data_IF_395288068546
#
_entry.id   IF_395288068546
#
_cell.length_a   1.000
_cell.length_b   1.000
_cell.length_c   1.000
_cell.angle_alpha   90.00
_cell.angle_beta   90.00
_cell.angle_gamma   90.00
#
_symmetry.space_group_name_H-M   'P 1'
#
loop_
_entity.id
_entity.type
_entity.pdbx_description
1 polymer ?
#
# COMPACT_ATOMS: atom_id res chain seq x y z
N UNK A 1 4.69 35.08 10.71
CA UNK A 1 4.03 34.82 9.41
C UNK A 1 4.29 34.07 8.40
N UNK A 2 3.89 32.48 8.07
CA UNK A 2 4.50 31.51 6.93
C UNK A 2 4.16 32.67 5.63
N UNK A 3 6.07 32.48 5.68
CA UNK A 3 6.45 33.14 4.00
C UNK A 3 5.70 31.92 2.80
N UNK A 4 4.42 32.35 3.08
CA UNK A 4 3.41 31.49 1.38
C UNK A 4 3.42 32.94 0.70
N UNK A 5 4.11 33.83 0.40
CA UNK A 5 4.30 34.56 -0.50
C UNK A 5 4.40 34.64 -1.70
N UNK A 6 3.92 34.57 -2.45
CA UNK A 6 4.24 33.94 -3.87
C UNK A 6 3.44 33.28 -4.99
N UNK A 7 2.89 31.97 -4.18
CA UNK A 7 2.26 31.35 -4.52
C UNK A 7 0.76 31.61 -5.39
N UNK A 8 0.09 32.62 -4.61
CA UNK A 8 -1.11 32.96 -4.59
C UNK A 8 -1.66 34.14 -5.73
N UNK A 9 -0.37 34.55 -6.34
CA UNK A 9 -0.85 35.60 -7.01
C UNK A 9 -0.43 35.88 -8.46
N UNK A 10 0.88 34.80 -8.16
CA UNK A 10 1.24 34.94 -9.87
C UNK A 10 0.50 33.81 -10.73
N UNK A 11 -0.34 32.50 -10.97
CA UNK A 11 -0.70 32.21 -11.70
C UNK A 11 -2.19 31.66 -10.89
N UNK A 12 -3.40 32.65 -11.66
CA UNK A 12 -4.48 31.88 -12.05
C UNK A 12 -4.66 30.55 -11.77
N UNK A 13 -5.44 29.82 -10.90
CA UNK A 13 -5.29 28.18 -11.02
C UNK A 13 -6.44 28.40 -11.94
N UNK A 14 -6.24 27.38 -12.97
CA UNK A 14 -6.75 27.10 -13.93
C UNK A 14 -7.53 25.57 -13.58
N UNK A 15 -9.36 25.72 -13.84
CA UNK A 15 -9.62 24.75 -13.09
C UNK A 15 -10.40 24.20 -14.46
N UNK A 16 -10.41 22.48 -14.09
CA UNK A 16 -11.73 22.14 -15.35
C UNK A 16 -11.69 21.06 -14.98
N UNK A 17 -12.92 21.23 -15.22
CA UNK A 17 -14.43 20.47 -14.90
C UNK A 17 -15.20 19.21 -15.37
N UNK A 18 -15.55 18.34 -15.00
CA UNK A 18 -16.83 17.52 -15.94
C UNK A 18 -15.41 16.15 -15.85
N UNK A 19 -16.58 14.86 -16.17
CA UNK A 19 -16.14 13.78 -16.06
C UNK A 19 -14.51 13.50 -17.31
N UNK A 20 -14.51 14.72 -17.98
CA UNK A 20 -13.10 14.69 -19.41
C UNK A 20 -12.44 15.91 -18.75
N UNK A 21 -12.54 16.88 -18.12
CA UNK A 21 -11.86 17.80 -17.69
C UNK A 21 -9.92 17.94 -17.59
N UNK A 22 -9.28 16.42 -17.28
CA UNK A 22 -8.58 15.92 -17.26
C UNK A 22 -7.68 15.74 -18.64
N UNK A 23 -8.58 15.69 -19.80
CA UNK A 23 -8.46 15.66 -20.99
C UNK A 23 -7.73 17.03 -21.49
N UNK A 24 -7.76 17.86 -21.33
CA UNK A 24 -7.82 19.54 -21.24
C UNK A 24 -6.59 19.71 -20.55
N UNK A 25 -6.51 19.28 -19.23
CA UNK A 25 -5.19 19.66 -18.62
C UNK A 25 -3.94 18.61 -19.10
N UNK A 26 -4.14 17.74 -19.65
CA UNK A 26 -3.07 16.39 -20.15
C UNK A 26 -2.62 17.22 -21.37
N UNK A 27 -3.56 17.77 -22.34
CA UNK A 27 -2.62 18.66 -23.47
C UNK A 27 -1.72 19.76 -23.15
N UNK A 28 -1.89 20.63 -22.38
CA UNK A 28 -0.97 21.63 -21.79
C UNK A 28 0.54 21.31 -21.61
N UNK A 29 1.28 22.08 -22.43
CA UNK A 29 2.82 21.90 -22.63
C UNK A 29 3.31 22.42 -21.56
N UNK A 30 2.72 23.62 -20.50
CA UNK A 30 3.42 23.79 -19.12
C UNK A 30 3.20 23.03 -17.93
N UNK A 31 3.50 21.66 -18.39
CA UNK A 31 2.82 20.85 -17.13
C UNK A 31 3.44 19.43 -17.77
N UNK A 32 4.50 19.15 -16.88
CA UNK A 32 5.75 18.38 -16.76
C UNK A 32 4.84 17.00 -16.21
N UNK A 33 3.92 16.84 -14.77
CA UNK A 33 4.08 16.23 -14.47
C UNK A 33 2.38 16.08 -13.73
N UNK A 34 1.45 14.95 -14.00
CA UNK A 34 0.29 14.71 -13.68
C UNK A 34 0.19 13.67 -12.03
N UNK A 35 -0.73 14.57 -10.74
CA UNK A 35 -0.14 13.81 -10.06
C UNK A 35 -1.91 13.59 -9.86
N UNK A 36 -2.05 12.42 -9.93
CA UNK A 36 -3.43 11.54 -9.91
C UNK A 36 -3.93 11.05 -8.29
N UNK A 37 -4.99 11.85 -7.57
CA UNK A 37 -5.29 11.05 -6.90
C UNK A 37 -7.36 11.85 -6.29
N UNK A 38 -7.44 11.15 -7.65
CA UNK A 38 -9.22 10.82 -7.95
C UNK A 38 -9.60 9.62 -7.50
N UNK A 39 -11.08 9.23 -7.71
CA UNK A 39 -11.05 7.64 -7.14
C UNK A 39 -10.70 7.06 -7.95
N UNK A 40 -10.85 5.77 -7.57
CA UNK A 40 -10.18 4.40 -8.13
C UNK A 40 -10.27 4.65 -9.88
N UNK A 41 -11.05 4.57 -10.13
CA UNK A 41 -12.07 4.01 -11.56
C UNK A 41 -10.99 5.20 -12.26
N UNK A 42 -11.01 6.04 -11.95
CA UNK A 42 -10.44 7.49 -13.13
C UNK A 42 -8.81 7.09 -12.66
N UNK A 43 -8.15 6.42 -12.07
CA UNK A 43 -6.69 6.40 -12.16
C UNK A 43 -5.77 5.77 -13.19
N UNK A 44 -6.56 4.99 -14.22
CA UNK A 44 -6.00 4.62 -14.95
C UNK A 44 -5.95 5.60 -16.39
N UNK A 45 -7.48 5.74 -16.39
CA UNK A 45 -8.05 6.86 -17.43
C UNK A 45 -6.82 8.26 -17.65
N UNK A 46 -6.54 8.98 -16.72
CA UNK A 46 -5.74 10.00 -16.52
C UNK A 46 -4.57 9.72 -16.50
N UNK A 47 -4.59 8.48 -16.11
CA UNK A 47 -2.54 8.07 -16.40
C UNK A 47 -2.42 7.79 -17.20
N UNK A 48 -3.49 7.19 -18.37
CA UNK A 48 -3.15 6.47 -19.88
C UNK A 48 -3.13 8.16 -20.58
N UNK A 49 -4.53 9.18 -20.45
CA UNK A 49 -4.24 10.24 -21.22
C UNK A 49 -2.73 11.24 -21.06
N UNK A 50 -2.56 11.25 -19.42
CA UNK A 50 -1.03 12.01 -19.19
C UNK A 50 0.15 11.77 -19.66
N UNK A 51 -0.08 10.20 -19.94
CA UNK A 51 1.43 9.35 -20.74
C UNK A 51 1.31 9.26 -22.01
N UNK A 52 -0.24 9.36 -22.58
CA UNK A 52 -0.10 9.47 -24.28
C UNK A 52 0.29 10.95 -25.12
N UNK A 53 0.46 12.04 -23.65
CA UNK A 53 0.24 13.79 -23.57
C UNK A 53 2.07 13.95 -23.69
N UNK A 54 2.36 12.89 -23.02
CA UNK A 54 4.30 13.22 -22.54
C UNK A 54 4.17 13.26 -21.42
N UNK A 55 3.25 13.68 -20.79
CA UNK A 55 3.47 13.94 -19.27
C UNK A 55 4.14 12.76 -18.55
N UNK A 56 4.88 12.89 -17.40
CA UNK A 56 5.24 11.68 -15.90
C UNK A 56 3.74 11.44 -15.16
N UNK A 57 3.68 10.93 -14.77
CA UNK A 57 2.47 10.54 -13.42
C UNK A 57 3.07 10.31 -12.13
N UNK A 58 2.55 10.39 -11.07
CA UNK A 58 2.17 9.73 -10.25
C UNK A 58 0.90 9.29 -9.42
N UNK A 59 0.44 8.43 -9.05
CA UNK A 59 -0.62 7.60 -8.96
C UNK A 59 -0.99 7.50 -7.73
N UNK A 60 -1.82 7.96 -7.18
CA UNK A 60 -2.61 7.83 -5.96
C UNK A 60 -3.05 5.84 -5.66
N UNK A 61 -3.33 4.96 -4.78
CA UNK A 61 -3.23 3.72 -4.37
C UNK A 61 -4.92 3.31 -5.08
N UNK A 62 -4.91 2.86 -5.50
CA UNK A 62 -4.10 1.60 -6.59
C UNK A 62 -4.11 2.26 -7.82
N UNK A 63 -2.51 1.99 -8.11
CA UNK A 63 -2.69 2.61 -10.23
C UNK A 63 -3.36 2.11 -10.82
N UNK A 64 -4.03 0.97 -10.77
CA UNK A 64 -5.13 0.28 -11.67
C UNK A 64 -5.89 -0.72 -10.89
N UNK A 65 -7.13 -0.82 -11.71
CA UNK A 65 -8.07 -1.54 -11.15
C UNK A 65 -7.96 -3.04 -11.94
N UNK A 66 -7.71 -3.20 -13.18
CA UNK A 66 -7.34 -4.79 -13.40
C UNK A 66 -6.22 -4.48 -14.39
N UNK A 67 -6.06 -6.29 -14.58
CA UNK A 67 -4.50 -6.72 -15.36
C UNK A 67 -4.07 -5.98 -16.16
N UNK A 68 -5.33 -5.77 -17.48
CA UNK A 68 -4.92 -4.71 -18.68
C UNK A 68 -4.80 -3.62 -18.13
N UNK A 69 -5.29 -2.77 -17.35
CA UNK A 69 -4.48 -1.35 -17.02
C UNK A 69 -3.23 -1.35 -16.79
N UNK A 70 -3.08 -2.56 -15.32
CA UNK A 70 -1.53 -2.82 -15.15
C UNK A 70 -0.90 -2.70 -16.20
N UNK A 71 -0.44 -3.68 -17.27
CA UNK A 71 0.45 -3.95 -18.56
C UNK A 71 0.02 -2.60 -19.21
N UNK A 72 -0.48 -2.31 -19.73
CA UNK A 72 -0.87 -0.89 -20.43
C UNK A 72 -0.22 0.42 -19.72
N UNK A 73 -0.55 0.15 -18.57
CA UNK A 73 0.65 1.64 -17.59
C UNK A 73 1.69 1.22 -17.77
N UNK A 74 2.74 0.15 -17.84
CA UNK A 74 4.14 -0.02 -18.25
C UNK A 74 4.68 0.01 -19.84
N UNK A 75 3.39 -0.23 -20.75
CA UNK A 75 3.47 -0.21 -22.20
C UNK A 75 3.50 1.42 -22.57
N UNK A 76 2.58 2.26 -21.78
CA UNK A 76 2.67 3.83 -22.54
C UNK A 76 4.16 4.16 -21.52
N UNK A 77 4.14 3.70 -20.45
CA UNK A 77 5.59 4.39 -19.76
C UNK A 77 6.82 4.10 -20.68
N UNK A 78 6.73 3.06 -20.71
CA UNK A 78 7.90 3.03 -22.10
C UNK A 78 7.86 3.61 -23.12
N UNK A 79 6.96 3.22 -24.08
CA UNK A 79 6.95 4.05 -25.19
C UNK A 79 6.93 5.38 -24.97
N UNK A 80 6.37 5.84 -24.20
CA UNK A 80 6.10 6.90 -23.90
C UNK A 80 7.88 8.18 -23.40
N UNK A 81 8.44 7.09 -22.93
CA UNK A 81 9.69 7.16 -21.96
C UNK A 81 9.24 8.03 -20.85
N UNK A 82 7.92 7.99 -20.30
CA UNK A 82 7.78 8.87 -19.08
C UNK A 82 7.97 8.16 -17.94
N UNK A 83 8.33 8.59 -16.90
CA UNK A 83 8.12 7.89 -15.22
C UNK A 83 6.33 8.10 -14.99
N UNK A 84 6.00 6.62 -14.51
CA UNK A 84 4.57 6.05 -14.37
C UNK A 84 5.07 5.95 -12.90
N UNK A 85 4.64 6.21 -11.72
CA UNK A 85 5.01 5.85 -10.37
C UNK A 85 3.74 5.96 -9.64
N UNK A 86 3.49 4.43 -8.80
CA UNK A 86 2.57 4.83 -7.59
C UNK A 86 2.97 4.89 -6.53
N UNK A 87 2.04 6.06 -5.83
CA UNK A 87 2.31 6.56 -5.22
C UNK A 87 2.22 5.96 -3.52
N UNK A 88 2.33 4.72 -3.01
CA UNK A 88 2.04 3.68 -2.08
C UNK A 88 2.89 4.51 -0.75
N UNK A 89 2.36 5.04 0.19
CA UNK A 89 2.68 6.23 1.04
C UNK A 89 3.24 5.18 2.30
N UNK A 90 2.88 3.57 2.34
CA UNK A 90 3.41 2.76 3.58
C UNK A 90 4.87 2.78 3.15
N UNK A 91 5.23 2.38 1.38
CA UNK A 91 6.76 1.97 1.30
C UNK A 91 7.82 3.38 1.60
N UNK A 92 7.26 4.59 2.33
CA UNK A 92 8.10 5.78 3.26
C UNK A 92 7.82 5.99 4.53
N UNK A 93 7.05 5.35 5.53
CA UNK A 93 6.81 5.11 6.50
C UNK A 93 8.30 4.87 7.14
N UNK A 94 8.66 5.39 8.57
CA UNK A 94 10.20 5.66 8.70
C UNK A 94 10.40 4.15 9.25
N UNK A 95 9.60 2.99 9.73
CA UNK A 95 10.26 1.68 10.05
C UNK A 95 10.55 0.83 8.79
N UNK A 96 9.83 1.18 7.90
CA UNK A 96 9.93 0.73 6.68
C UNK A 96 11.06 1.01 5.86
N UNK A 97 11.55 2.48 5.67
CA UNK A 97 12.40 2.51 4.89
C UNK A 97 13.86 2.17 5.86
N UNK A 98 13.96 2.52 7.49
CA UNK A 98 14.96 1.78 7.93
C UNK A 98 15.10 0.56 7.84
N UNK A 99 14.38 -0.31 8.37
CA UNK A 99 14.28 -1.72 7.79
C UNK A 99 15.02 -2.19 6.97
N UNK A 100 14.17 -1.66 5.10
CA UNK A 100 14.94 -1.57 4.04
C UNK A 100 15.91 -1.35 3.88
N UNK A 101 16.59 -0.57 4.03
CA UNK A 101 18.27 -0.15 4.88
C UNK A 101 18.80 -1.49 5.36
N UNK A 102 18.49 -1.71 6.39
CA UNK A 102 18.92 -2.75 7.25
C UNK A 102 18.95 -4.37 6.13
N UNK A 103 17.73 -4.00 5.44
CA UNK A 103 17.71 -5.83 4.82
C UNK A 103 19.11 -4.97 3.36
N UNK A 104 18.73 -4.18 2.59
CA UNK A 104 19.68 -3.82 2.05
C UNK A 104 21.29 -3.92 1.80
N UNK A 105 21.89 -4.02 3.59
CA UNK A 105 22.99 -4.24 4.27
C UNK A 105 22.81 -5.48 4.55
N UNK A 106 22.45 -5.98 4.51
CA UNK A 106 22.22 -7.49 4.69
C UNK A 106 22.23 -7.96 6.85
N UNK A 107 21.55 -7.05 7.27
CA UNK A 107 21.37 -7.19 8.71
C UNK A 107 20.72 -8.58 9.25
N UNK A 108 19.63 -8.64 8.28
CA UNK A 108 18.83 -9.79 8.70
C UNK A 108 19.18 -10.96 8.07
N UNK A 109 20.20 -11.06 7.20
CA UNK A 109 20.84 -12.18 6.15
C UNK A 109 19.92 -12.34 5.28
N UNK A 110 19.48 -13.43 4.30
CA UNK A 110 18.71 -14.01 3.52
C UNK A 110 17.11 -13.54 3.95
N UNK A 111 16.65 -12.73 3.81
CA UNK A 111 15.08 -12.77 3.69
C UNK A 111 14.45 -13.71 3.14
N UNK A 112 13.92 -14.55 4.06
CA UNK A 112 12.85 -15.79 3.35
C UNK A 112 11.68 -15.97 3.37
N UNK A 113 11.18 -14.82 4.13
CA UNK A 113 9.43 -14.75 4.52
C UNK A 113 9.29 -12.98 4.83
N UNK A 114 8.11 -13.03 4.23
CA UNK A 114 7.61 -11.22 5.04
C UNK A 114 6.46 -11.65 4.67
N UNK A 115 5.69 -10.70 5.71
CA UNK A 115 4.22 -10.19 5.74
C UNK A 115 3.89 -8.82 5.69
N UNK A 116 2.24 -8.40 5.35
CA UNK A 116 1.96 -6.92 5.03
C UNK A 116 0.36 -7.17 5.33
N UNK A 117 0.14 -6.10 5.85
CA UNK A 117 -1.36 -6.00 6.00
C UNK A 117 -2.17 -4.85 5.80
N UNK A 118 -3.14 -4.43 4.86
CA UNK A 118 -4.26 -3.89 5.32
C UNK A 118 -5.44 -3.83 6.34
N UNK A 119 -5.27 -3.97 7.48
CA UNK A 119 -6.26 -3.94 8.32
C UNK A 119 -7.17 -2.35 9.26
N UNK A 120 -8.17 -2.44 8.91
CA UNK A 120 -8.56 -0.74 9.29
C UNK A 120 -10.11 -0.89 9.03
N UNK A 121 -10.65 -1.18 10.33
CA UNK A 121 -12.08 -0.90 10.48
C UNK A 121 -12.64 -0.05 10.05
N UNK A 122 -13.18 0.50 8.41
CA UNK A 122 -13.55 1.23 8.02
C UNK A 122 -15.77 1.37 8.03
N UNK A 123 -15.67 0.00 8.63
CA UNK A 123 -17.34 -0.10 9.00
C UNK A 123 -18.26 1.00 9.61
N UNK A 124 -17.18 1.98 10.64
CA UNK A 124 -18.26 3.13 11.02
C UNK A 124 -18.43 4.40 9.81
N UNK A 125 -17.47 4.61 8.63
CA UNK A 125 -17.23 5.39 8.03
C UNK A 125 -18.75 5.05 6.92
N UNK A 126 -18.39 3.32 6.50
CA UNK A 126 -18.78 3.23 5.73
C UNK A 126 -20.78 3.76 5.27
N UNK A 127 -21.46 4.35 6.29
CA UNK A 127 -22.15 5.10 6.85
C UNK A 127 -22.41 6.04 6.12
N UNK A 128 -21.29 7.33 6.00
CA UNK A 128 -21.40 8.13 4.75
C UNK A 128 -21.66 8.10 3.59
N UNK A 129 -20.60 6.86 2.81
CA UNK A 129 -20.76 5.96 1.79
C UNK A 129 -22.19 5.59 1.10
N UNK A 130 -23.18 4.78 2.21
CA UNK A 130 -24.52 4.63 1.46
C UNK A 130 -25.39 6.01 1.25
N UNK A 131 -25.02 7.24 1.79
CA UNK A 131 -25.38 8.51 0.90
C UNK A 131 -25.16 8.38 -0.33
N UNK A 132 -25.97 8.25 -1.01
CA UNK A 132 -26.06 8.64 -2.67
C UNK A 132 -25.90 10.32 -2.45
N UNK A 133 -25.06 10.23 -3.87
CA UNK A 133 -24.56 11.58 -4.07
C UNK A 133 -25.89 12.31 -5.33
N UNK A 134 -25.65 13.76 -5.65
CA UNK A 134 -26.67 14.15 -6.70
C UNK A 134 -26.60 13.25 -7.64
N UNK A 135 -26.04 12.62 -8.25
CA UNK A 135 -26.09 11.97 -9.52
C UNK A 135 -26.67 10.08 -8.51
N UNK A 136 -26.99 10.42 -7.63
CA UNK A 136 -28.34 9.06 -7.00
C UNK A 136 -27.31 7.70 -7.07
N UNK A 137 -26.02 8.01 -7.19
CA UNK A 137 -24.58 6.75 -6.87
C UNK A 137 -24.01 6.71 -5.68
N UNK A 138 -23.88 5.52 -5.24
CA UNK A 138 -23.15 5.04 -3.68
C UNK A 138 -21.89 5.85 -4.10
N UNK A 139 -21.19 6.20 -3.08
CA UNK A 139 -19.56 6.61 -2.60
C UNK A 139 -18.90 5.55 -3.31
N UNK A 140 -18.11 5.42 -4.18
CA UNK A 140 -17.63 4.22 -5.56
C UNK A 140 -16.52 3.52 -4.25
N UNK A 141 -16.03 4.13 -3.06
CA UNK A 141 -15.19 3.20 -2.37
C UNK A 141 -16.20 2.05 -1.88
N UNK A 142 -17.56 2.28 -1.44
CA UNK A 142 -18.32 0.97 -0.75
C UNK A 142 -18.86 0.12 -1.90
N UNK A 143 -19.27 0.76 -3.17
CA UNK A 143 -19.49 0.52 -4.26
C UNK A 143 -18.99 -0.74 -4.81
N UNK A 144 -17.37 -0.27 -4.58
CA UNK A 144 -16.88 -1.35 -4.96
C UNK A 144 -16.50 -2.46 -4.36
N UNK A 145 -16.60 -2.44 -2.73
CA UNK A 145 -16.10 -3.33 -1.68
C UNK A 145 -17.48 -4.34 -2.38
N UNK A 146 -18.96 -3.63 -2.48
CA UNK A 146 -19.77 -4.41 -2.84
C UNK A 146 -19.99 -5.11 -3.49
N UNK A 147 -19.22 -4.90 -5.17
CA UNK A 147 -19.09 -5.53 -6.37
C UNK A 147 -18.09 -6.86 -6.74
N UNK A 148 -16.77 -6.20 -5.85
CA UNK A 148 -15.59 -7.28 -5.70
C UNK A 148 -15.43 -7.90 -4.99
N UNK A 149 -14.48 -8.71 -4.84
CA UNK A 149 -14.15 -10.10 -3.81
C UNK A 149 -12.57 -9.69 -3.80
N UNK A 150 -11.98 -10.18 -2.29
CA UNK A 150 -10.88 -10.84 -2.35
C UNK A 150 -10.04 -8.98 -1.66
N UNK A 151 -8.61 -9.37 -1.86
CA UNK A 151 -8.14 -7.97 -1.33
C UNK A 151 -8.24 -6.97 -2.46
N UNK A 152 -8.78 -6.24 -2.39
CA UNK A 152 -9.18 -4.98 -2.54
C UNK A 152 -8.61 -3.80 -3.12
N UNK A 153 -7.34 -3.70 -2.03
CA UNK A 153 -6.07 -3.04 -1.46
C UNK A 153 -4.95 -3.60 -0.99
N UNK A 154 -4.53 -4.42 -1.29
CA UNK A 154 -3.42 -4.85 -1.33
C UNK A 154 -2.42 -4.32 -1.13
N UNK A 155 -1.71 -2.91 -1.65
CA UNK A 155 -0.94 -2.48 -2.05
C UNK A 155 0.03 -2.09 -0.55
N UNK A 156 -0.62 -1.48 0.02
CA UNK A 156 -0.56 -1.13 1.82
C UNK A 156 0.46 -1.99 2.25
N UNK A 157 -0.43 -3.30 2.17
CA UNK A 157 0.87 -4.88 2.80
C UNK A 157 1.95 -5.14 1.57
N UNK A 158 1.92 -5.10 -0.06
CA UNK A 158 2.66 -5.65 -0.36
C UNK A 158 3.65 -5.28 -0.98
N UNK A 159 3.70 -3.21 -0.82
CA UNK A 159 4.29 -2.30 -1.15
C UNK A 159 5.72 -2.61 -0.83
N UNK A 160 5.73 -2.19 0.70
CA UNK A 160 6.92 -2.57 1.48
C UNK A 160 7.68 -3.86 1.31
N UNK A 161 6.66 -4.76 1.74
CA UNK A 161 7.34 -5.88 1.74
C UNK A 161 7.92 -6.27 0.15
N UNK A 162 7.65 -6.04 -0.75
CA UNK A 162 8.28 -6.10 -2.29
C UNK A 162 9.25 -5.61 -2.29
N UNK A 163 9.57 -4.18 -2.10
CA UNK A 163 10.33 -3.59 -2.15
C UNK A 163 11.89 -4.37 -1.58
N UNK A 164 11.59 -5.12 -0.11
CA UNK A 164 12.30 -5.60 1.13
C UNK A 164 13.02 -6.90 0.16
N UNK A 165 11.73 -7.64 -0.66
CA UNK A 165 12.17 -8.71 -0.65
C UNK A 165 13.00 -8.76 -2.44
N UNK A 166 13.37 -6.92 -3.01
CA UNK A 166 13.99 -7.08 -4.02
C UNK A 166 12.85 -7.78 -6.01
N UNK A 167 11.15 -7.97 -5.36
CA UNK A 167 10.80 -7.92 -6.56
C UNK A 167 10.86 -6.27 -7.49
N UNK A 168 11.07 -7.90 -8.77
CA UNK A 168 11.85 -6.86 -10.05
C UNK A 168 13.31 -6.33 -10.03
N UNK A 169 13.78 -6.68 -8.73
CA UNK A 169 14.72 -6.16 -8.82
C UNK A 169 16.34 -7.35 -8.32
N UNK A 170 15.38 -8.71 -9.21
CA UNK A 170 16.66 -10.11 -8.60
C UNK A 170 15.41 -10.96 -8.40
N UNK A 171 14.16 -10.80 -7.86
CA UNK A 171 13.04 -11.42 -7.72
C UNK A 171 11.74 -11.32 -8.27
N UNK A 172 11.04 -12.00 -8.22
CA UNK A 172 9.87 -11.84 -8.73
C UNK A 172 8.81 -13.16 -8.32
N UNK A 173 7.47 -12.73 -8.26
CA UNK A 173 5.91 -13.32 -7.77
C UNK A 173 5.92 -14.27 -9.48
N UNK A 174 5.62 -15.81 -8.54
CA UNK A 174 5.57 -16.66 -9.15
C UNK A 174 3.92 -17.33 -8.94
N UNK A 175 3.60 -17.22 -7.66
CA UNK A 175 1.86 -18.14 -7.67
C UNK A 175 1.89 -17.74 -6.62
N UNK A 176 0.37 -17.40 -6.82
CA UNK A 176 -0.55 -16.52 -5.83
C UNK A 176 -2.33 -17.56 -5.18
N UNK A 177 -1.90 -17.52 -3.97
CA UNK A 177 -3.28 -18.44 -3.20
C UNK A 177 -3.74 -17.42 -2.62
N UNK A 178 -5.31 -16.89 -3.06
CA UNK A 178 -5.63 -15.86 -2.00
C UNK A 178 -7.44 -16.77 -1.14
N UNK A 179 -7.90 -16.61 -0.36
CA UNK A 179 -8.75 -17.14 0.39
C UNK A 179 -9.88 -15.68 1.24
N UNK A 180 -10.74 -15.81 1.06
CA UNK A 180 -11.34 -14.55 1.80
C UNK A 180 -12.89 -15.64 2.78
N UNK A 181 -12.85 -15.00 3.73
CA UNK A 181 -14.09 -15.19 4.57
C UNK A 181 -15.63 -14.76 4.22
N UNK A 182 -16.66 -15.60 4.75
CA UNK A 182 -17.46 -14.81 4.22
C UNK A 182 -18.28 -13.53 4.68
N UNK A 183 -18.63 -12.45 3.50
CA UNK A 183 -19.21 -11.58 4.22
C UNK A 183 -20.36 -11.88 5.09
N UNK A 184 -20.17 -11.63 5.99
CA UNK A 184 -21.25 -11.30 7.29
C UNK A 184 -21.10 -10.18 7.90
N UNK A 185 -20.31 -9.57 8.01
CA UNK A 185 -20.17 -7.78 8.47
C UNK A 185 -21.12 -7.23 7.39
N UNK A 186 -20.48 -7.27 6.05
CA UNK A 186 -20.86 -6.58 4.86
C UNK A 186 -22.14 -6.71 4.39
N UNK A 187 -22.86 -7.64 4.56
CA UNK A 187 -24.39 -8.74 4.79
C UNK A 187 -25.26 -7.85 5.45
N UNK A 188 -24.68 -7.58 6.82
CA UNK A 188 -25.74 -6.85 8.01
C UNK A 188 -25.68 -5.19 7.50
N UNK A 189 -24.82 -4.82 6.87
CA UNK A 189 -24.54 -3.29 6.24
C UNK A 189 -25.66 -3.21 5.37
N UNK A 190 -25.77 -4.35 4.44
CA UNK A 190 -26.40 -4.30 3.24
C UNK A 190 -28.21 -4.45 3.69
N UNK A 191 -28.63 -5.26 4.93
CA UNK A 191 -29.72 -5.20 5.77
C UNK A 191 -30.06 -4.07 6.39
N UNK A 192 -29.63 -3.90 7.03
CA UNK A 192 -29.71 -1.83 7.88
C UNK A 192 -30.22 -1.01 6.64
N UNK A 193 -29.46 -1.23 5.61
CA UNK A 193 -29.56 0.05 4.40
C UNK A 193 -30.12 -0.69 3.18
N UNK A 194 -31.84 -1.00 3.94
CA UNK A 194 -32.55 -2.05 2.48
C UNK A 194 -33.18 -1.14 1.51
N UNK A 195 -32.75 0.09 1.44
CA UNK A 195 -33.30 1.13 0.74
C UNK A 195 -32.23 1.61 -0.47
N UNK A 196 -30.92 0.60 -0.24
CA UNK A 196 -29.96 0.41 -1.08
C UNK A 196 -30.08 0.16 -2.55
N UNK A 197 -29.37 0.28 -3.34
CA UNK A 197 -29.40 -0.13 -4.73
C UNK A 197 -28.85 -1.77 -5.61
N UNK A 198 -27.94 -2.20 -4.23
CA UNK A 198 -27.56 -3.39 -4.08
C UNK A 198 -27.79 -3.98 -3.04
N UNK A 199 -28.51 -5.39 -2.73
CA UNK A 199 -28.87 -6.33 -2.07
C UNK A 199 -27.86 -7.31 -1.69
N UNK A 200 -26.26 -7.09 -2.58
CA UNK A 200 -25.45 -8.21 -1.84
C UNK A 200 -24.15 -7.30 -1.56
N UNK A 201 -23.31 -7.95 -0.70
CA UNK A 201 -21.84 -7.43 -0.43
C UNK A 201 -20.96 -8.86 -0.65
N UNK A 202 -20.41 -8.84 -1.88
CA UNK A 202 -20.01 -10.19 -2.57
C UNK A 202 -18.05 -9.96 -1.33
N UNK A 203 -17.75 -8.81 -1.37
CA UNK A 203 -16.10 -8.52 -0.42
C UNK A 203 -16.77 -10.10 0.68
N UNK A 204 -15.52 -10.40 1.37
CA UNK A 204 -15.12 -11.47 2.39
C UNK A 204 -14.81 -10.32 3.34
N UNK A 205 -15.59 -10.59 5.16
CA UNK A 205 -15.20 -9.75 5.75
C UNK A 205 -13.37 -9.87 6.36
N UNK A 206 -12.56 -10.94 5.65
CA UNK A 206 -11.24 -10.61 5.29
C UNK A 206 -10.57 -11.87 4.69
N UNK A 207 -9.53 -11.19 3.77
CA UNK A 207 -8.19 -12.10 3.01
C UNK A 207 -7.22 -11.93 3.25
N UNK A 208 -6.92 -13.73 3.06
CA UNK A 208 -5.37 -13.58 3.13
C UNK A 208 -4.76 -14.15 1.42
N UNK A 209 -3.75 -13.51 1.50
CA UNK A 209 -3.27 -13.50 0.15
C UNK A 209 -1.61 -14.14 0.76
N UNK A 210 -1.38 -15.81 0.08
CA UNK A 210 0.13 -16.33 0.05
C UNK A 210 0.24 -16.06 -1.24
N UNK A 211 1.89 -15.52 -1.58
CA UNK A 211 2.46 -15.22 -2.59
C UNK A 211 4.22 -16.13 -2.58
N UNK A 212 4.40 -17.13 -3.84
CA UNK A 212 5.65 -17.73 -3.73
C UNK A 212 6.63 -16.67 -4.51
N UNK A 213 7.95 -16.45 -4.31
CA UNK A 213 8.53 -16.01 -5.02
C UNK A 213 9.26 -17.05 -6.13
N UNK A 214 10.09 -16.65 -7.37
CA UNK A 214 10.97 -17.13 -8.46
C UNK A 214 12.16 -17.80 -7.54
N UNK A 215 12.38 -16.70 -6.16
CA UNK A 215 13.80 -17.44 -5.18
C UNK A 215 13.57 -18.11 -4.12
N UNK A 216 12.23 -18.48 -4.58
CA UNK A 216 11.59 -19.53 -2.90
C UNK A 216 11.17 -18.80 -1.32
N UNK A 217 10.98 -17.15 -1.62
CA UNK A 217 10.82 -16.79 -0.79
C UNK A 217 9.47 -17.09 -0.66
N UNK A 218 8.12 -16.68 0.47
CA UNK A 218 7.09 -16.41 0.92
C UNK A 218 6.12 -15.05 1.40
N UNK A 219 5.73 -14.16 0.59
CA UNK A 219 4.21 -13.35 1.08
C UNK A 219 3.33 -13.62 1.38
N UNK A 220 3.10 -13.17 2.55
CA UNK A 220 1.79 -12.72 3.40
C UNK A 220 1.11 -11.67 3.47
N UNK A 221 0.03 -11.33 2.66
CA UNK A 221 -0.55 -10.23 2.86
C UNK A 221 -2.24 -10.56 3.72
N UNK A 222 -2.83 -9.31 4.37
CA UNK A 222 -4.18 -9.51 5.00
C UNK A 222 -4.95 -8.53 5.04
N UNK A 223 -6.31 -7.99 4.49
CA UNK A 223 -6.94 -7.58 4.24
C UNK A 223 -8.43 -7.68 5.03
N UNK A 224 -8.54 -6.40 5.91
CA UNK A 224 -9.95 -6.46 6.29
C UNK A 224 -9.69 -5.25 6.67
N UNK A 225 -11.57 -4.67 6.36
CA UNK A 225 -11.75 -3.57 6.44
C UNK A 225 -13.58 -3.17 6.90
N UNK A 226 -13.54 -4.88 7.24
CA UNK A 226 -15.27 -4.67 8.30
C UNK A 226 -15.09 -5.00 9.39
N UNK A 227 -14.21 -5.90 10.12
CA UNK A 227 -14.11 -5.96 11.37
C UNK A 227 -13.71 -4.87 12.67
N UNK A 228 -14.17 -4.77 13.39
CA UNK A 228 -13.42 -4.12 14.48
C UNK A 228 -12.27 -4.66 15.27
N UNK A 229 -11.54 -5.35 14.47
CA UNK A 229 -10.10 -5.53 14.40
C UNK A 229 -9.46 -4.47 14.27
N UNK A 230 -8.40 -4.28 15.45
CA UNK A 230 -7.16 -2.83 15.81
C UNK A 230 -6.50 -2.52 14.43
N UNK A 231 -6.40 -1.14 14.36
CA UNK A 231 -5.57 -0.67 13.21
C UNK A 231 -4.44 -1.49 12.86
N UNK A 232 -4.03 -2.03 11.88
CA UNK A 232 -2.71 -2.83 11.85
C UNK A 232 -1.86 -2.56 10.34
N UNK A 233 -1.31 -2.08 10.07
CA UNK A 233 -0.39 -2.33 8.92
C UNK A 233 0.98 -3.08 8.80
N UNK A 234 0.79 -4.05 9.24
CA UNK A 234 1.59 -5.09 9.44
C UNK A 234 3.03 -4.79 8.63
N UNK A 235 3.87 -4.68 8.78
CA UNK A 235 5.44 -5.06 8.18
C UNK A 235 6.36 -6.01 9.02
N UNK A 236 6.50 -7.08 8.72
CA UNK A 236 7.59 -8.08 9.18
C UNK A 236 8.40 -8.60 7.97
N UNK A 237 9.00 -8.95 8.39
CA UNK A 237 10.44 -9.51 8.00
C UNK A 237 11.08 -10.83 8.36
N UNK A 238 11.42 -11.42 8.13
CA UNK A 238 11.79 -13.16 8.58
C UNK A 238 13.10 -13.67 8.11
N UNK A 239 14.38 -12.99 8.32
CA UNK A 239 15.49 -13.33 7.67
C UNK A 239 16.03 -14.67 8.12
N UNK A 240 16.99 -14.92 7.43
CA UNK A 240 18.38 -16.47 8.40
C UNK A 240 19.19 -15.97 9.31
N UNK A 241 19.54 -14.69 9.60
CA UNK A 241 20.26 -13.89 10.74
C UNK A 241 19.30 -12.75 11.51
N UNK A 242 18.12 -12.57 11.21
CA UNK A 242 17.28 -11.74 11.92
C UNK A 242 16.28 -11.52 11.47
N UNK A 243 15.33 -10.82 12.24
CA UNK A 243 13.22 -9.86 11.96
C UNK A 243 12.72 -9.22 12.35
N UNK A 244 12.11 -8.73 11.90
CA UNK A 244 11.55 -7.34 12.06
C UNK A 244 10.68 -6.86 12.14
N UNK A 245 9.70 -6.40 12.90
CA UNK A 245 8.23 -6.12 13.09
C UNK A 245 7.66 -5.00 13.75
N UNK A 246 6.44 -4.32 12.97
CA UNK A 246 5.94 -3.02 13.05
C UNK A 246 5.14 -3.18 14.03
N UNK A 247 3.94 -4.54 13.77
CA UNK A 247 2.65 -4.41 14.76
C UNK A 247 2.68 -5.51 15.59
N UNK A 248 2.19 -5.43 16.91
CA UNK A 248 1.94 -4.60 17.30
C UNK A 248 3.02 -3.61 18.06
N UNK A 249 3.92 -3.64 18.22
CA UNK A 249 5.12 -3.63 19.00
C UNK A 249 6.84 -3.22 17.56
N UNK A 250 7.00 -2.40 17.33
CA UNK A 250 8.13 -2.17 16.41
C UNK A 250 9.26 -2.81 17.26
N UNK A 251 10.00 -3.58 16.34
CA UNK A 251 11.35 -4.20 17.33
C UNK A 251 12.19 -4.75 16.12
N UNK A 252 13.25 -5.50 16.27
CA UNK A 252 14.45 -6.39 15.91
C UNK A 252 14.64 -7.53 16.81
N UNK A 253 14.88 -9.11 16.11
CA UNK A 253 15.50 -9.80 17.15
C UNK A 253 17.15 -9.90 16.06
N UNK A 254 17.85 -10.47 16.51
CA UNK A 254 19.10 -10.54 15.66
C UNK A 254 20.02 -11.57 16.22
N UNK A 255 20.71 -12.53 15.44
CA UNK A 255 21.65 -13.36 16.19
C UNK A 255 22.69 -12.82 16.93
N UNK A 256 23.54 -13.66 17.29
CA UNK A 256 24.60 -13.15 18.36
C UNK A 256 25.38 -12.62 16.93
N UNK A 257 25.74 -12.86 16.01
CA UNK A 257 26.47 -12.52 15.62
C UNK A 257 26.25 -10.94 14.98
N UNK A 258 24.94 -10.53 14.48
CA UNK A 258 24.52 -9.59 13.99
C UNK A 258 24.38 -8.10 15.51
N UNK A 259 23.59 -9.02 16.52
CA UNK A 259 24.35 -8.17 17.92
C UNK A 259 25.68 -7.38 18.18
N UNK A 260 26.12 -8.33 17.84
CA UNK A 260 27.63 -8.34 18.05
C UNK A 260 28.41 -7.02 17.07
N UNK A 261 27.91 -7.36 15.97
CA UNK A 261 28.28 -6.40 14.80
C UNK A 261 27.32 -4.97 14.42
N UNK A 262 26.42 -5.04 15.09
CA UNK A 262 25.26 -3.83 15.42
C UNK A 262 25.75 -2.81 16.65
N UNK A 263 26.33 -3.04 17.41
CA UNK A 263 27.19 -2.63 19.26
C UNK A 263 26.17 -2.74 19.83
N UNK A 264 24.67 -3.75 19.50
CA UNK A 264 23.62 -3.60 20.59
C UNK A 264 24.24 -4.61 21.38
N UNK A 265 23.94 -4.54 22.98
CA UNK A 265 24.61 -5.52 24.39
C UNK A 265 22.99 -6.16 23.76
N UNK A 266 23.63 -7.90 24.12
CA UNK A 266 22.06 -8.27 23.98
C UNK A 266 21.41 -8.45 25.26
N UNK A 267 19.63 -8.39 25.82
CA UNK A 267 19.42 -8.73 26.87
C UNK A 267 19.84 -9.95 27.53
N UNK A 268 19.78 -10.44 28.53
CA UNK A 268 19.94 -11.92 29.23
C UNK A 268 18.96 -12.89 28.57
N UNK A 269 19.33 -13.53 28.29
CA UNK A 269 17.96 -14.60 27.67
C UNK A 269 16.57 -14.61 28.47
N UNK A 270 15.65 -13.68 27.51
CA UNK A 270 14.42 -14.10 28.00
C UNK A 270 13.55 -14.86 27.48
N UNK A 271 13.43 -16.46 27.70
CA UNK A 271 12.67 -17.61 26.50
C UNK A 271 11.58 -17.32 26.20
N UNK A 272 10.62 -15.82 26.66
CA UNK A 272 9.31 -16.03 26.06
C UNK A 272 9.89 -14.59 25.08
N UNK A 273 11.19 -13.75 25.10
CA UNK A 273 10.93 -12.73 23.44
C UNK A 273 11.50 -13.28 22.73
N UNK A 274 13.02 -14.72 23.23
CA UNK A 274 13.67 -15.74 21.78
C UNK A 274 14.87 -13.78 21.38
N UNK A 275 14.73 -13.05 22.26
CA UNK A 275 16.34 -12.13 21.81
C UNK A 275 15.06 -10.81 21.33
N UNK A 276 13.98 -10.89 20.33
CA UNK A 276 13.57 -9.66 20.34
C UNK A 276 13.14 -8.46 21.35
N UNK A 277 13.89 -7.24 20.76
CA UNK A 277 13.71 -6.16 21.24
C UNK A 277 13.22 -5.05 20.68
N UNK A 278 12.48 -4.30 21.64
CA UNK A 278 11.72 -2.90 21.27
C UNK A 278 12.86 -2.21 20.53
N UNK A 279 12.14 -0.87 19.37
CA UNK A 279 13.18 -0.44 18.67
C UNK A 279 13.69 0.38 19.37
N UNK A 280 13.55 1.70 20.79
CA UNK A 280 13.77 2.60 21.42
C UNK A 280 14.75 1.47 22.47
N UNK A 281 14.89 0.36 22.52
CA UNK A 281 16.12 -0.40 23.13
C UNK A 281 17.38 -0.48 21.71
N UNK A 282 16.85 -0.80 20.73
CA UNK A 282 18.11 -0.73 19.76
C UNK A 282 18.24 0.50 19.02
N UNK A 283 18.72 1.49 19.71
CA UNK A 283 19.09 2.78 19.21
C UNK A 283 20.25 2.95 18.40
N UNK A 284 21.44 1.95 18.79
CA UNK A 284 22.66 2.20 18.18
C UNK A 284 21.75 2.03 16.37
N UNK A 285 21.35 0.80 16.69
CA UNK A 285 21.29 -0.06 15.58
C UNK A 285 20.70 0.70 14.60
N UNK A 286 19.27 1.06 15.36
CA UNK A 286 18.64 2.29 14.69
C UNK A 286 19.20 3.63 13.59
N UNK A 287 20.22 4.18 14.35
CA UNK A 287 20.88 5.46 13.94
C UNK A 287 21.67 5.04 12.86
N UNK A 288 22.34 3.74 13.16
CA UNK A 288 23.49 3.48 12.12
C UNK A 288 22.61 3.10 10.40
N UNK A 289 20.92 3.14 10.81
CA UNK A 289 20.70 2.67 9.31
C UNK A 289 19.46 3.75 9.24
N UNK A 290 19.66 4.95 9.60
CA UNK A 290 18.62 6.12 9.62
C UNK A 290 18.99 6.89 8.79
N UNK A 291 17.72 6.68 7.63
CA UNK A 291 17.63 7.92 6.42
C UNK A 291 17.77 9.33 7.13
#
# INVERSE_FOLDING_TARGET
>A
RSVSRGLGDVYKRQVYSGDKGYEELCKRDDIDLVYIATDWLHHFPVAKCALENGKNVAIEVPSAMNLKECWELVDLSEKNRKHCMILENCCYDWFEMNTLNMAQHGVFGEVIRAQGAYIHNLAPFWKHYWKKGEDDKLGWRLDYNMRHRGDVYATHGLGPVAQALNIHRGDRMETLVAMDTKSVVGKDLVKENADSVCNSFRNGDHTTTLIRTANGKVIEIQHNVMTPQPYNRLYQLTGTKGFANKYPTQGYALDAEQLKASGVQPKVDDLNSHGFMPREEMVALVEKYQH
#
